data_IF_382535625834
#
_entry.id   IF_382535625834
#
_cell.length_a   1.000
_cell.length_b   1.000
_cell.length_c   1.000
_cell.angle_alpha   90.00
_cell.angle_beta   90.00
_cell.angle_gamma   90.00
#
_symmetry.space_group_name_H-M   'P 1'
#
loop_
_entity.id
_entity.type
_entity.pdbx_description
1 polymer ?
#
# COMPACT_ATOMS: atom_id res chain seq x y z
N UNK A 1 6.16 26.22 -2.69
CA UNK A 1 6.91 25.35 -1.77
C UNK A 1 5.97 24.61 -0.50
N UNK A 2 6.28 23.96 0.30
CA UNK A 2 5.55 23.29 1.39
C UNK A 2 4.82 24.16 2.36
N UNK A 3 6.10 24.98 2.65
CA UNK A 3 5.73 26.44 3.56
C UNK A 3 4.83 27.48 2.75
N UNK A 4 4.74 27.79 1.42
CA UNK A 4 3.61 28.65 0.71
C UNK A 4 2.09 27.97 0.67
N UNK A 5 2.14 26.65 0.71
CA UNK A 5 1.33 25.67 1.31
C UNK A 5 0.23 26.01 2.40
N UNK A 6 1.11 25.90 3.24
CA UNK A 6 0.89 25.93 4.80
C UNK A 6 0.50 28.02 5.15
N UNK A 7 0.98 28.37 4.63
CA UNK A 7 0.45 29.90 4.24
C UNK A 7 -0.86 30.36 3.96
N UNK A 8 -1.12 29.35 2.79
CA UNK A 8 -2.64 29.46 1.38
C UNK A 8 -3.76 28.83 2.49
N UNK A 9 -3.65 27.32 3.00
CA UNK A 9 -4.29 26.51 3.39
C UNK A 9 -4.96 27.55 5.24
N UNK A 10 -3.82 28.84 5.81
CA UNK A 10 -3.88 29.11 6.92
C UNK A 10 -3.60 28.18 8.13
N UNK A 11 -3.09 27.00 7.80
CA UNK A 11 -2.92 25.94 8.57
C UNK A 11 -1.44 25.97 9.52
N UNK A 12 -0.89 25.20 11.02
CA UNK A 12 0.50 25.76 10.79
C UNK A 12 0.72 24.05 10.83
N UNK A 13 2.20 23.90 10.84
CA UNK A 13 2.75 22.24 10.77
C UNK A 13 1.82 21.59 11.75
N UNK A 14 1.66 22.25 12.99
CA UNK A 14 1.28 20.81 14.24
C UNK A 14 0.04 20.94 14.17
N UNK A 15 -0.98 21.50 13.67
CA UNK A 15 -2.48 21.12 13.15
C UNK A 15 -2.48 19.97 12.40
N UNK A 16 -1.28 20.51 10.76
CA UNK A 16 -1.51 19.47 9.72
C UNK A 16 -0.95 18.28 10.15
N UNK A 17 0.11 18.18 11.02
CA UNK A 17 0.28 16.74 11.70
C UNK A 17 -1.03 16.33 12.30
N UNK A 18 -1.27 16.61 13.28
CA UNK A 18 -2.52 15.90 14.10
C UNK A 18 -3.81 15.58 13.63
N UNK A 19 -3.96 16.95 12.14
CA UNK A 19 -5.40 15.74 11.18
C UNK A 19 -5.15 14.67 10.79
N UNK A 20 -3.80 14.56 10.52
CA UNK A 20 -3.01 13.16 9.87
C UNK A 20 -2.77 12.23 10.53
N UNK A 21 -2.71 12.03 11.81
CA UNK A 21 -1.91 11.39 12.87
C UNK A 21 -3.37 10.13 12.71
N UNK A 22 -4.59 10.13 12.71
CA UNK A 22 -5.54 9.65 12.77
C UNK A 22 -5.44 8.16 11.69
N UNK A 23 -5.33 8.67 10.48
CA UNK A 23 -5.13 8.14 9.49
C UNK A 23 -3.78 7.23 9.45
N UNK A 24 -3.01 8.13 10.09
CA UNK A 24 -1.35 7.68 9.56
C UNK A 24 -0.98 6.24 10.73
N UNK A 25 -1.76 6.66 12.00
CA UNK A 25 -2.25 5.40 13.07
C UNK A 25 -2.46 3.80 12.58
N UNK A 26 -4.10 4.55 11.93
CA UNK A 26 -4.44 3.59 11.06
C UNK A 26 -4.38 2.84 9.69
N UNK A 27 -3.04 3.36 9.20
CA UNK A 27 -2.34 3.17 8.22
C UNK A 27 -1.14 1.83 8.76
N UNK A 28 -0.19 2.43 9.84
CA UNK A 28 0.93 1.55 10.32
C UNK A 28 0.01 0.12 11.19
N UNK A 29 -1.25 0.33 11.92
CA UNK A 29 -1.90 -0.70 12.39
C UNK A 29 -2.14 -1.86 11.50
N UNK A 30 -2.75 -1.36 10.12
CA UNK A 30 -3.43 -2.06 8.88
C UNK A 30 -2.04 -3.09 8.64
N UNK A 31 -0.64 -1.97 8.35
CA UNK A 31 1.01 -2.76 7.88
C UNK A 31 1.23 -4.00 8.75
N UNK A 32 1.20 -3.68 10.37
CA UNK A 32 1.72 -4.60 11.00
C UNK A 32 0.61 -5.61 11.26
N UNK A 33 -0.39 -5.26 10.88
CA UNK A 33 -1.50 -6.76 10.92
C UNK A 33 -1.10 -8.02 9.68
N UNK A 34 -0.90 -7.35 8.54
CA UNK A 34 -0.61 -7.57 7.58
C UNK A 34 0.47 -8.45 7.64
N UNK A 35 1.61 -7.60 7.93
CA UNK A 35 3.28 -8.17 8.54
C UNK A 35 3.06 -9.27 9.00
N UNK A 36 2.31 -9.57 9.80
CA UNK A 36 1.61 -10.81 11.31
C UNK A 36 1.03 -11.66 10.47
N UNK A 37 0.29 -11.58 9.75
CA UNK A 37 -0.52 -12.66 8.81
C UNK A 37 0.78 -13.48 7.96
N UNK A 38 1.64 -12.40 6.99
CA UNK A 38 2.39 -13.05 6.41
C UNK A 38 3.36 -13.51 7.34
N UNK A 39 3.71 -13.38 8.17
CA UNK A 39 4.84 -14.13 8.92
C UNK A 39 3.63 -15.48 9.87
N UNK A 40 2.70 -15.51 10.12
CA UNK A 40 1.64 -16.56 10.67
C UNK A 40 1.40 -17.36 9.46
N UNK A 41 1.25 -16.66 8.47
CA UNK A 41 0.63 -18.19 7.29
C UNK A 41 1.69 -18.37 6.44
N UNK A 42 3.17 -18.18 6.50
CA UNK A 42 4.25 -18.24 5.77
C UNK A 42 4.04 -18.08 4.56
N UNK A 43 3.48 -16.74 3.88
CA UNK A 43 3.60 -16.36 3.02
C UNK A 43 4.85 -15.84 2.19
N UNK A 44 5.26 -16.29 0.86
CA UNK A 44 6.26 -15.90 0.71
C UNK A 44 6.27 -15.85 -0.79
N UNK A 45 6.89 -14.59 -1.06
CA UNK A 45 6.81 -13.88 -2.91
C UNK A 45 8.11 -14.92 -3.13
N UNK A 46 7.85 -15.42 -4.36
CA UNK A 46 8.78 -16.52 -5.26
C UNK A 46 9.29 -15.65 -6.62
N UNK A 47 10.54 -16.20 -6.92
CA UNK A 47 11.24 -15.44 -8.18
C UNK A 47 9.88 -15.27 -9.16
N UNK A 48 9.19 -16.06 -8.82
CA UNK A 48 8.07 -15.95 -10.25
C UNK A 48 7.27 -14.76 -10.17
N UNK A 49 7.06 -14.60 -8.46
CA UNK A 49 6.19 -12.90 -8.27
C UNK A 49 6.89 -12.22 -8.73
N UNK A 50 8.27 -12.02 -8.39
CA UNK A 50 9.09 -11.01 -8.50
C UNK A 50 9.26 -10.68 -10.14
N UNK A 51 9.62 -11.74 -11.02
CA UNK A 51 9.44 -11.20 -12.16
C UNK A 51 8.01 -11.18 -13.11
N UNK A 52 6.70 -11.78 -12.88
CA UNK A 52 5.49 -10.31 -12.77
C UNK A 52 5.40 -9.26 -12.28
N UNK A 53 5.84 -8.92 -10.70
CA UNK A 53 6.26 -7.59 -10.83
C UNK A 53 7.20 -6.70 -11.51
N UNK A 54 8.00 -7.15 -11.90
CA UNK A 54 9.11 -6.50 -13.02
C UNK A 54 8.33 -6.46 -14.39
N UNK A 55 6.82 -7.12 -14.72
CA UNK A 55 6.35 -6.68 -16.00
C UNK A 55 5.54 -6.10 -15.98
N UNK A 56 4.83 -5.77 -14.63
CA UNK A 56 4.23 -5.18 -14.12
C UNK A 56 4.14 -3.21 -14.77
N UNK A 57 5.93 -3.06 -13.65
CA UNK A 57 6.46 -2.22 -13.94
C UNK A 57 6.99 -1.96 -15.32
N UNK A 58 7.41 -2.93 -15.95
CA UNK A 58 7.78 -2.56 -17.30
C UNK A 58 6.59 -2.19 -18.44
N UNK A 59 5.49 -2.36 -18.09
CA UNK A 59 3.83 -1.90 -18.81
C UNK A 59 3.85 -0.87 -18.24
N UNK A 60 4.03 -0.54 -16.55
CA UNK A 60 3.33 0.77 -16.27
C UNK A 60 4.00 2.07 -16.51
N UNK A 61 5.20 1.84 -17.33
CA UNK A 61 6.61 2.48 -16.97
C UNK A 61 6.76 2.83 -18.68
N UNK A 62 6.49 1.99 -19.62
CA UNK A 62 7.08 1.52 -21.08
C UNK A 62 8.22 1.26 -21.30
N UNK A 63 8.86 0.95 -20.19
CA UNK A 63 10.23 0.17 -20.49
C UNK A 63 10.34 -1.61 -20.76
N UNK A 64 11.22 -1.70 -20.81
CA UNK A 64 12.09 -2.87 -21.12
C UNK A 64 11.98 -3.46 -19.79
N UNK A 65 11.16 -4.69 -19.21
CA UNK A 65 11.67 -5.24 -18.02
C UNK A 65 13.59 -5.39 -17.56
N UNK A 66 13.72 -6.10 -18.58
CA UNK A 66 15.64 -6.42 -18.16
C UNK A 66 15.88 -5.07 -18.10
N UNK A 67 15.77 -3.76 -18.56
CA UNK A 67 16.22 -2.62 -17.75
C UNK A 67 15.99 -2.43 -16.51
N UNK A 68 14.30 -2.40 -16.34
CA UNK A 68 13.98 -2.41 -14.79
C UNK A 68 14.46 -3.05 -13.93
N UNK A 69 14.43 -4.50 -14.03
CA UNK A 69 15.70 -5.32 -13.37
C UNK A 69 17.35 -5.03 -13.10
N UNK A 70 17.76 -4.21 -13.95
CA UNK A 70 18.95 -4.24 -14.12
C UNK A 70 19.48 -2.74 -12.97
N UNK A 71 18.08 -1.77 -13.24
CA UNK A 71 18.28 -0.99 -12.02
C UNK A 71 18.36 -1.25 -10.62
N UNK A 72 17.55 -2.42 -10.11
CA UNK A 72 16.74 -3.02 -8.71
C UNK A 72 18.20 -3.71 -8.04
N UNK A 73 18.65 -3.08 -6.78
CA UNK A 73 19.66 -4.03 -6.67
C UNK A 73 19.03 -5.10 -5.41
N UNK A 74 20.18 -5.81 -4.84
CA UNK A 74 19.55 -7.09 -4.13
C UNK A 74 18.22 -6.56 -2.93
N UNK A 75 18.51 -5.47 -2.65
CA UNK A 75 17.75 -4.90 -1.31
C UNK A 75 16.64 -3.79 -1.53
N UNK A 76 16.77 -3.39 -2.68
CA UNK A 76 15.08 -3.13 -3.73
C UNK A 76 14.06 -4.18 -4.07
N UNK A 77 14.88 -5.48 -4.29
CA UNK A 77 14.49 -6.89 -4.49
C UNK A 77 14.07 -7.51 -3.47
N UNK A 78 14.56 -7.52 -2.46
CA UNK A 78 14.39 -8.11 -1.27
C UNK A 78 12.87 -7.16 -0.75
N UNK A 79 12.90 -5.75 -0.62
CA UNK A 79 12.15 -4.74 -0.19
C UNK A 79 10.63 -5.23 -1.10
N UNK A 80 10.78 -5.45 -2.63
CA UNK A 80 9.52 -5.67 -3.47
C UNK A 80 9.41 -6.61 -2.97
N UNK A 81 9.95 -7.78 -2.69
CA UNK A 81 9.02 -9.56 -2.46
C UNK A 81 8.42 -9.14 -1.04
N UNK A 82 8.69 -8.53 -0.21
CA UNK A 82 7.81 -8.30 1.08
C UNK A 82 6.52 -7.42 0.64
N UNK A 83 6.94 -6.23 0.23
CA UNK A 83 5.58 -5.96 -0.93
C UNK A 83 4.42 -6.79 -1.55
N UNK A 84 5.01 -7.97 -1.97
CA UNK A 84 4.39 -8.38 -2.75
C UNK A 84 3.92 -9.46 -1.90
N UNK A 85 4.59 -10.40 -0.86
CA UNK A 85 3.75 -10.92 0.33
C UNK A 85 2.48 -10.40 1.01
N UNK A 86 2.86 -9.40 0.88
CA UNK A 86 1.52 -8.22 2.03
C UNK A 86 0.80 -8.74 0.79
N UNK A 87 0.76 -7.95 -0.19
CA UNK A 87 -0.41 -8.48 -1.32
C UNK A 87 -0.76 -9.60 -1.59
N UNK A 88 -0.35 -10.74 -1.54
CA UNK A 88 -0.95 -12.06 -1.06
C UNK A 88 -1.40 -12.16 0.19
N UNK A 89 -1.19 -11.73 1.28
CA UNK A 89 -1.55 -11.98 2.36
C UNK A 89 -3.17 -11.07 2.05
N UNK A 90 -3.24 -9.99 1.33
CA UNK A 90 -4.68 -9.12 1.18
C UNK A 90 -5.45 -10.48 0.38
N UNK A 91 -4.70 -10.31 -0.72
CA UNK A 91 -5.79 -11.92 -1.54
C UNK A 91 -6.32 -13.12 -0.72
N UNK A 92 -5.54 -13.55 0.20
CA UNK A 92 -5.78 -14.64 1.16
C UNK A 92 -6.37 -14.58 2.04
N UNK A 93 -6.92 -13.39 2.36
CA UNK A 93 -7.95 -12.75 3.47
C UNK A 93 -9.25 -12.54 2.53
N UNK A 94 -8.92 -11.83 1.51
CA UNK A 94 -10.22 -12.03 0.47
C UNK A 94 -10.60 -13.21 0.22
N UNK A 95 -10.01 -13.87 -0.23
CA UNK A 95 -10.24 -15.50 -0.11
C UNK A 95 -11.20 -15.96 0.98
N UNK A 96 -10.95 -16.09 2.11
CA UNK A 96 -11.53 -16.15 3.66
C UNK A 96 -12.59 -15.66 4.00
N UNK A 97 -12.81 -14.25 2.68
CA UNK A 97 -13.93 -13.36 3.43
C UNK A 97 -14.94 -13.98 2.77
N UNK A 98 -16.59 -13.90 4.18
CA UNK A 98 -17.73 -13.85 3.63
C UNK A 98 -17.94 -12.59 2.99
N UNK A 99 -17.83 -12.40 1.39
CA UNK A 99 -18.10 -11.99 0.93
C UNK A 99 -19.59 -11.06 0.55
N UNK A 100 -20.32 -9.82 1.22
CA UNK A 100 -21.87 -10.02 0.82
C UNK A 100 -21.96 -9.11 -0.23
N UNK A 101 -22.67 -9.01 -1.33
CA UNK A 101 -22.87 -7.39 -2.29
C UNK A 101 -23.85 -6.64 -1.56
N UNK A 102 -23.38 -5.54 -1.71
CA UNK A 102 -23.91 -4.76 -1.10
C UNK A 102 -24.95 -3.79 -2.48
N UNK A 103 -26.13 -4.40 -2.38
CA UNK A 103 -26.80 -3.77 -3.53
C UNK A 103 -27.92 -2.63 -3.50
N UNK A 104 -27.33 -1.82 -2.46
CA UNK A 104 -27.24 -0.42 -2.54
C UNK A 104 -26.05 0.68 -2.60
N UNK A 105 -26.74 2.10 -2.63
CA UNK A 105 -26.34 3.04 -3.00
C UNK A 105 -25.02 2.97 -2.19
N UNK A 106 -23.65 3.44 -2.55
CA UNK A 106 -22.85 3.28 -1.15
C UNK A 106 -22.92 4.65 -0.88
N UNK A 107 -23.67 4.93 0.45
CA UNK A 107 -23.60 5.88 1.27
C UNK A 107 -22.48 6.01 1.98
N UNK A 108 -20.90 6.46 1.65
CA UNK A 108 -20.01 7.13 2.17
C UNK A 108 -20.21 8.62 2.95
N UNK A 109 -20.80 8.04 4.10
CA UNK A 109 -20.83 9.07 4.93
C UNK A 109 -19.03 9.19 5.54
N UNK A 110 -18.69 10.03 4.84
CA UNK A 110 -17.54 10.90 5.21
C UNK A 110 -17.74 11.88 6.03
N UNK A 111 -17.29 11.56 7.78
CA UNK A 111 -17.27 12.25 8.48
C UNK A 111 -16.92 13.54 7.83
N UNK A 112 -18.36 14.66 8.01
CA UNK A 112 -18.39 16.10 7.78
C UNK A 112 -17.37 16.07 9.17
N UNK A 113 -16.51 16.72 8.59
CA UNK A 113 -15.26 17.85 9.34
C UNK A 113 -16.26 18.84 9.45
N UNK A 114 -16.61 19.22 10.93
CA UNK A 114 -17.04 20.38 11.85
C UNK A 114 -15.64 21.28 11.68
#
# INVERSE_FOLDING_TARGET
SFEQYLQFTGQSLDAMKESMRPEAVRRIQSSLVLEAIVAAENIEATEEDLDKEFERMASMYQMEKDQIASFMGDAEKENMKKDIAIQKAVEFLREQAVVTEVSGELDYEGEKAE
#
